data_IF_734795345275
#
_entry.id   IF_734795345275
#
_cell.length_a   1.000
_cell.length_b   1.000
_cell.length_c   1.000
_cell.angle_alpha   90.00
_cell.angle_beta   90.00
_cell.angle_gamma   90.00
#
_symmetry.space_group_name_H-M   'P 1'
#
loop_
_entity.id
_entity.type
_entity.pdbx_description
1 polymer ?
#
# COMPACT_ATOMS: atom_id res chain seq x y z
N UNK A 1 6.00 21.24 5.35
CA UNK A 1 4.60 21.15 4.21
C UNK A 1 3.89 19.95 4.68
N UNK A 2 2.79 19.89 5.84
CA UNK A 2 2.70 18.48 6.56
C UNK A 2 1.59 17.64 5.37
N UNK A 3 2.15 16.82 5.22
CA UNK A 3 1.73 15.82 4.20
C UNK A 3 0.41 14.85 5.66
N UNK A 4 -0.65 15.49 5.62
CA UNK A 4 -2.22 15.47 5.74
C UNK A 4 -2.92 14.11 5.37
N UNK A 5 -1.64 13.11 5.70
CA UNK A 5 -1.78 11.58 5.32
C UNK A 5 -0.87 10.89 6.33
N UNK A 6 -1.29 10.30 7.44
CA UNK A 6 -0.70 9.07 7.91
C UNK A 6 -1.01 7.76 7.61
N UNK A 7 0.32 7.05 7.27
CA UNK A 7 0.66 5.71 6.61
C UNK A 7 -0.17 4.93 8.03
N UNK A 8 -0.77 4.13 7.91
CA UNK A 8 -1.21 3.08 8.72
C UNK A 8 -0.49 1.70 8.42
N UNK A 9 -0.57 1.51 7.57
CA UNK A 9 -0.13 -0.22 7.07
C UNK A 9 0.94 -0.23 6.04
N UNK A 10 2.20 -0.49 5.89
CA UNK A 10 3.11 -0.70 4.58
C UNK A 10 3.02 -2.33 4.59
N UNK A 11 2.60 -2.69 2.73
CA UNK A 11 2.83 -4.10 2.75
C UNK A 11 3.46 -4.02 1.61
N UNK A 12 5.06 -4.74 2.14
CA UNK A 12 6.11 -4.78 0.94
C UNK A 12 5.60 -6.68 0.25
N UNK A 13 5.74 -6.06 -1.52
CA UNK A 13 5.77 -7.70 -1.65
C UNK A 13 7.04 -8.50 -1.62
N UNK A 14 6.78 -9.82 -1.73
CA UNK A 14 8.16 -11.08 -1.49
C UNK A 14 9.33 -10.25 -2.89
N UNK A 15 8.83 -9.79 -3.67
CA UNK A 15 9.92 -9.17 -4.16
C UNK A 15 10.75 -8.62 -4.23
N UNK A 16 10.26 -7.44 -2.82
CA UNK A 16 10.79 -6.54 -2.47
C UNK A 16 11.00 -4.74 -3.52
N UNK A 17 10.54 -5.56 -4.58
CA UNK A 17 10.22 -4.29 -5.67
C UNK A 17 9.04 -3.33 -5.87
N UNK A 18 7.83 -4.02 -5.05
CA UNK A 18 6.56 -3.33 -4.84
C UNK A 18 6.28 -2.82 -3.15
N UNK A 19 5.39 -2.20 -3.39
CA UNK A 19 4.68 -1.92 -1.59
C UNK A 19 3.43 -1.41 -1.95
N UNK A 20 2.35 -1.59 -1.27
CA UNK A 20 1.41 -0.94 -0.92
C UNK A 20 1.56 -0.56 0.21
N UNK A 21 0.95 1.21 0.10
CA UNK A 21 0.79 1.90 1.67
C UNK A 21 -0.61 2.68 1.26
N UNK A 22 -1.41 1.68 2.68
CA UNK A 22 -2.81 2.39 3.33
C UNK A 22 -2.32 3.62 4.06
N UNK A 23 -3.07 4.87 3.84
CA UNK A 23 -3.17 5.42 4.66
C UNK A 23 -4.27 6.28 5.40
N UNK A 24 -4.70 6.52 6.11
CA UNK A 24 -5.64 7.56 6.57
C UNK A 24 -5.14 8.99 6.44
N UNK A 25 -6.47 9.71 5.81
CA UNK A 25 -6.80 10.95 5.63
C UNK A 25 -7.31 12.26 6.68
N UNK A 26 -6.78 13.01 7.45
CA UNK A 26 -7.52 13.99 8.08
C UNK A 26 -8.91 14.10 8.08
N UNK A 27 -9.66 14.22 7.02
CA UNK A 27 -11.16 13.63 6.73
C UNK A 27 -11.20 11.63 7.04
N UNK A 28 -10.57 11.67 7.81
CA UNK A 28 -10.78 10.29 8.28
C UNK A 28 -11.19 9.42 7.29
N UNK A 29 -10.93 9.64 6.14
CA UNK A 29 -11.15 8.58 5.25
C UNK A 29 -9.75 7.75 4.68
N UNK A 30 -9.93 6.76 3.98
CA UNK A 30 -8.72 5.81 3.91
C UNK A 30 -8.55 5.72 2.32
N UNK A 31 -7.44 5.52 1.58
CA UNK A 31 -6.68 5.60 0.93
C UNK A 31 -6.26 4.26 0.66
N UNK A 32 -5.26 4.18 -0.48
CA UNK A 32 -4.01 3.25 -0.60
C UNK A 32 -3.21 3.84 -2.29
N UNK A 33 -2.22 3.55 -2.06
CA UNK A 33 -1.31 3.73 -3.59
C UNK A 33 -0.28 2.76 -3.20
N UNK A 34 0.12 2.28 -4.37
CA UNK A 34 0.63 0.94 -4.96
C UNK A 34 2.27 1.70 -5.64
N UNK A 35 3.43 1.85 -4.74
CA UNK A 35 4.40 1.87 -5.30
C UNK A 35 5.71 0.83 -6.21
N UNK A 36 6.37 1.23 -6.95
CA UNK A 36 7.27 0.40 -7.36
C UNK A 36 8.49 0.91 -7.09
N UNK A 37 9.63 0.23 -6.77
CA UNK A 37 11.34 0.46 -7.12
C UNK A 37 11.40 0.09 -8.48
N UNK A 38 12.66 0.69 -9.14
CA UNK A 38 13.43 -0.56 -10.07
C UNK A 38 14.94 -0.14 -9.29
N UNK A 39 15.01 -1.83 -9.38
CA UNK A 39 16.70 -1.84 -9.19
C UNK A 39 17.41 -1.08 -9.80
N UNK A 40 17.90 -0.92 -11.02
CA UNK A 40 18.39 -0.69 -12.33
C UNK A 40 18.20 1.07 -12.12
N UNK A 41 17.34 1.77 -12.04
CA UNK A 41 17.04 2.97 -12.10
C UNK A 41 16.81 3.42 -10.75
N UNK A 42 18.22 4.05 -9.99
CA UNK A 42 18.10 4.62 -8.62
C UNK A 42 17.56 5.80 -8.38
N UNK A 43 16.29 5.52 -9.09
CA UNK A 43 15.33 7.16 -8.63
C UNK A 43 14.66 6.82 -7.99
N UNK A 44 14.37 5.93 -7.06
CA UNK A 44 13.27 5.66 -5.81
C UNK A 44 12.08 4.93 -6.21
N UNK A 45 11.05 4.95 -4.83
CA UNK A 45 9.55 4.84 -5.47
C UNK A 45 9.01 5.65 -6.41
N UNK A 46 7.97 4.68 -7.25
CA UNK A 46 7.29 5.13 -7.90
C UNK A 46 5.77 5.08 -7.90
N UNK A 47 4.94 6.04 -7.85
CA UNK A 47 3.27 5.09 -7.71
C UNK A 47 3.06 5.06 -8.82
N UNK A 48 2.49 3.50 -9.00
CA UNK A 48 2.23 3.28 -10.28
C UNK A 48 0.53 2.75 -10.36
N UNK A 49 0.08 2.83 -9.31
CA UNK A 49 -1.40 2.33 -8.78
C UNK A 49 -2.46 3.38 -9.25
N UNK A 50 -1.87 4.81 -9.17
CA UNK A 50 -3.46 5.54 -9.44
C UNK A 50 -4.61 5.84 -8.50
N UNK A 51 -3.99 4.90 -7.72
CA UNK A 51 -5.50 4.69 -6.75
C UNK A 51 -5.64 5.81 -5.39
N UNK A 52 -4.63 6.25 -5.55
CA UNK A 52 -4.53 7.12 -4.19
C UNK A 52 -5.60 8.85 -4.49
N UNK A 53 -6.52 8.45 -5.95
CA UNK A 53 -7.77 9.27 -5.54
C UNK A 53 -8.94 7.98 -5.13
N UNK A 54 -8.99 6.82 -4.85
CA UNK A 54 -9.88 6.51 -4.30
C UNK A 54 -10.44 6.54 -2.51
N UNK A 55 -11.25 6.71 -2.17
CA UNK A 55 -11.56 7.14 -0.77
C UNK A 55 -12.52 6.32 -0.45
N UNK A 56 -12.29 6.16 0.89
CA UNK A 56 -12.70 4.64 1.62
C UNK A 56 -13.18 5.49 2.73
N UNK A 57 -14.46 4.42 3.50
CA UNK A 57 -15.16 4.66 4.81
C UNK A 57 -14.06 4.34 5.84
N UNK A 58 -13.91 3.04 5.51
CA UNK A 58 -12.85 2.48 6.44
C UNK A 58 -11.74 1.46 5.81
N UNK A 59 -10.80 1.35 7.13
CA UNK A 59 -9.65 0.56 6.61
C UNK A 59 -9.72 -0.74 5.98
N UNK A 60 -10.61 -1.73 6.20
CA UNK A 60 -11.14 -2.73 5.57
C UNK A 60 -11.20 -2.55 4.10
N UNK A 61 -12.10 -1.74 3.99
CA UNK A 61 -12.61 -1.47 2.48
C UNK A 61 -11.61 -0.59 1.50
N UNK A 62 -10.82 -0.22 2.36
CA UNK A 62 -9.27 0.43 1.16
C UNK A 62 -8.45 -1.10 1.13
N UNK A 63 -8.38 -1.83 1.95
CA UNK A 63 -7.78 -3.44 2.12
C UNK A 63 -8.04 -4.09 1.07
N UNK A 64 -9.57 -4.18 1.11
CA UNK A 64 -10.32 -5.03 0.52
C UNK A 64 -10.09 -4.51 -0.94
N UNK A 65 -10.59 -2.97 -1.40
CA UNK A 65 -10.00 -2.19 -2.52
C UNK A 65 -8.48 -3.00 -3.02
N UNK A 66 -7.39 -2.63 -2.33
CA UNK A 66 -6.05 -2.61 -2.53
C UNK A 66 -5.92 -4.31 -3.11
N UNK A 67 -6.35 -5.60 -2.40
CA UNK A 67 -6.53 -6.66 -2.70
C UNK A 67 -6.89 -6.91 -4.28
N UNK A 68 -8.23 -6.57 -4.46
CA UNK A 68 -8.53 -6.66 -6.02
C UNK A 68 -7.85 -6.02 -6.79
N UNK A 69 -7.36 -4.62 -6.40
CA UNK A 69 -6.53 -3.91 -7.75
C UNK A 69 -5.20 -5.06 -7.68
N UNK A 70 -5.12 -4.56 -6.98
CA UNK A 70 -2.97 -5.81 -6.30
C UNK A 70 -3.17 -6.93 -6.38
N UNK A 71 -3.19 -7.54 -7.75
CA UNK A 71 -3.18 -9.35 -7.74
C UNK A 71 -1.76 -9.88 -6.79
N UNK A 72 -0.98 -8.79 -6.60
CA UNK A 72 0.28 -9.43 -5.65
C UNK A 72 -0.11 -9.49 -4.23
N UNK A 73 -0.66 -8.35 -4.23
CA UNK A 73 -1.12 -8.09 -2.49
C UNK A 73 -1.96 -9.70 -1.51
N UNK A 74 -3.35 -9.75 -2.76
CA UNK A 74 -4.04 -11.05 -2.63
C UNK A 74 -3.26 -12.38 -2.02
N UNK A 75 -2.38 -12.54 -3.09
CA UNK A 75 -1.18 -13.95 -2.65
C UNK A 75 -0.85 -13.32 -1.68
N UNK A 76 0.20 -12.35 -1.05
CA UNK A 76 0.91 -11.58 0.13
C UNK A 76 -0.03 -12.44 0.94
N UNK A 77 -1.50 -11.51 1.12
CA UNK A 77 -2.28 -12.05 2.09
C UNK A 77 -3.02 -13.15 2.62
N UNK A 78 -3.26 -13.81 1.47
CA UNK A 78 -3.31 -15.22 1.60
C UNK A 78 -2.31 -16.37 2.24
N UNK A 79 -1.05 -15.83 2.07
CA UNK A 79 0.30 -16.53 2.77
C UNK A 79 -0.08 -16.52 3.95
N UNK A 80 0.31 -17.27 4.97
CA UNK A 80 0.19 -17.53 6.27
C UNK A 80 0.34 -16.72 6.69
N UNK A 81 0.19 -15.53 7.83
CA UNK A 81 0.55 -14.78 8.17
C UNK A 81 2.15 -14.77 8.97
N UNK A 82 3.04 -15.32 8.71
CA UNK A 82 4.65 -15.88 9.63
C UNK A 82 5.46 -15.05 8.94
N UNK A 83 5.43 -13.73 9.92
CA UNK A 83 6.86 -12.94 10.18
C UNK A 83 7.32 -12.24 9.25
N UNK A 84 6.89 -11.03 9.50
CA UNK A 84 8.34 -9.52 9.29
C UNK A 84 7.39 -8.43 9.51
N UNK A 85 6.93 -8.13 10.51
CA UNK A 85 6.79 -6.55 11.17
C UNK A 85 8.27 -6.55 12.35
N UNK A 86 9.11 -6.28 11.85
CA UNK A 86 10.61 -6.29 12.64
C UNK A 86 10.65 -4.88 12.49
N UNK A 87 10.54 -3.94 13.75
CA UNK A 87 11.44 -3.05 14.31
C UNK A 87 12.02 -1.91 13.22
#
# INVERSE_FOLDING_TARGET
MANNKTVIVSINADDGWRCVDIFQRLDQSFGFDEFRRDVEDQKGWFPIGHYGSAVFADQDAALAAAVDAVPWLAARLDAPLAATQAE
#
